data_IF_956755042900
#
_entry.id   IF_956755042900
#
_cell.length_a   1.000
_cell.length_b   1.000
_cell.length_c   1.000
_cell.angle_alpha   90.00
_cell.angle_beta   90.00
_cell.angle_gamma   90.00
#
_symmetry.space_group_name_H-M   'P 1'
#
loop_
_entity.id
_entity.type
_entity.pdbx_description
1 polymer ?
#
# COMPACT_ATOMS: atom_id res chain seq x y z
N UNK A 1 14.51 -13.02 -17.29
CA UNK A 1 13.70 -11.77 -16.74
C UNK A 1 15.13 -10.54 -16.87
N UNK A 2 14.40 -9.18 -17.48
CA UNK A 2 15.41 -8.63 -17.54
C UNK A 2 15.40 -7.50 -15.78
N UNK A 3 16.59 -7.35 -15.34
CA UNK A 3 16.74 -6.83 -14.38
C UNK A 3 16.27 -5.77 -13.71
N UNK A 4 15.61 -5.29 -12.91
CA UNK A 4 15.10 -4.25 -12.31
C UNK A 4 15.58 -3.57 -13.32
N UNK A 5 16.76 -2.84 -13.42
CA UNK A 5 17.64 -1.85 -13.97
C UNK A 5 16.77 -1.51 -15.48
N UNK A 6 17.20 -2.32 -16.41
CA UNK A 6 16.83 -2.76 -17.48
C UNK A 6 15.50 -2.37 -17.87
N UNK A 7 14.40 -3.14 -16.76
CA UNK A 7 12.74 -2.79 -16.77
C UNK A 7 12.19 -0.92 -16.75
N UNK A 8 12.94 -0.40 -15.84
CA UNK A 8 13.51 0.76 -15.68
C UNK A 8 14.28 1.66 -16.55
N UNK A 9 14.84 1.29 -17.34
CA UNK A 9 15.47 2.03 -18.32
C UNK A 9 14.29 1.60 -19.81
N UNK A 10 13.68 0.94 -19.82
CA UNK A 10 12.60 0.32 -20.69
C UNK A 10 11.40 1.26 -20.71
N UNK A 11 11.02 1.75 -19.50
CA UNK A 11 9.88 2.91 -18.75
C UNK A 11 10.11 3.65 -19.23
N UNK A 12 11.21 4.12 -18.77
CA UNK A 12 11.61 5.63 -18.96
C UNK A 12 11.89 5.79 -20.46
N UNK A 13 12.64 5.25 -21.31
CA UNK A 13 12.78 5.16 -22.78
C UNK A 13 11.01 5.41 -22.99
N UNK A 14 10.17 4.12 -23.14
CA UNK A 14 8.95 4.36 -23.22
C UNK A 14 7.88 4.78 -23.23
N UNK A 15 8.10 5.19 -21.50
CA UNK A 15 6.77 5.91 -21.39
C UNK A 15 7.24 7.08 -20.97
N UNK A 16 8.69 7.56 -19.81
CA UNK A 16 8.73 8.99 -19.28
C UNK A 16 9.00 10.01 -20.52
N UNK A 17 10.14 9.28 -20.84
CA UNK A 17 10.66 10.75 -22.37
C UNK A 17 9.63 11.11 -23.06
N UNK A 18 8.79 9.98 -23.45
CA UNK A 18 7.33 10.73 -24.55
C UNK A 18 6.61 11.92 -23.66
N UNK A 19 6.03 11.79 -22.37
CA UNK A 19 5.09 12.13 -21.78
C UNK A 19 5.72 13.63 -20.81
N UNK A 20 6.66 12.98 -19.65
CA UNK A 20 6.78 13.91 -18.90
C UNK A 20 8.35 13.84 -18.80
N UNK A 21 9.55 14.09 -20.07
CA UNK A 21 10.86 14.53 -20.09
C UNK A 21 11.32 15.02 -18.96
N UNK A 22 10.69 16.17 -18.79
CA UNK A 22 11.69 16.90 -17.65
C UNK A 22 11.05 16.31 -16.28
N UNK A 23 11.25 14.80 -16.00
CA UNK A 23 11.22 14.26 -14.74
C UNK A 23 12.26 13.48 -14.92
N UNK A 24 12.84 13.31 -16.11
CA UNK A 24 13.77 12.11 -16.33
C UNK A 24 15.16 12.68 -15.31
N UNK A 25 15.75 14.17 -15.04
CA UNK A 25 16.49 14.10 -13.96
C UNK A 25 16.78 13.76 -12.58
N UNK A 26 15.36 13.83 -11.96
CA UNK A 26 14.80 13.37 -10.61
C UNK A 26 14.61 11.99 -10.60
N UNK A 27 14.04 11.11 -11.52
CA UNK A 27 13.95 10.09 -11.54
C UNK A 27 15.59 9.68 -11.77
N UNK A 28 16.62 9.65 -12.43
CA UNK A 28 18.18 9.14 -12.77
C UNK A 28 18.63 9.86 -10.92
N UNK A 29 18.26 11.04 -10.68
CA UNK A 29 18.56 11.23 -9.51
C UNK A 29 18.30 10.39 -8.28
N UNK A 30 17.09 9.47 -8.28
CA UNK A 30 16.82 8.61 -7.63
C UNK A 30 17.56 7.10 -7.67
N UNK A 31 17.46 6.85 -9.01
CA UNK A 31 17.94 5.46 -9.30
C UNK A 31 19.57 5.62 -9.11
N UNK A 32 20.17 6.54 -9.08
CA UNK A 32 21.58 6.74 -8.91
C UNK A 32 21.84 6.34 -7.23
N UNK A 33 21.20 7.27 -6.34
CA UNK A 33 20.82 7.18 -4.88
C UNK A 33 20.49 5.58 -4.73
N UNK A 34 19.97 4.73 -5.15
CA UNK A 34 19.40 3.35 -4.95
C UNK A 34 20.62 2.42 -4.99
N UNK A 35 21.18 2.77 -6.39
CA UNK A 35 22.48 2.04 -7.19
C UNK A 35 23.67 2.13 -6.10
N UNK A 36 23.96 3.72 -5.61
CA UNK A 36 24.99 3.96 -5.36
C UNK A 36 25.03 3.69 -3.32
N UNK A 37 23.89 3.71 -2.81
CA UNK A 37 23.42 2.83 -1.79
C UNK A 37 23.89 0.99 -1.57
N UNK A 38 23.19 0.59 -3.05
CA UNK A 38 23.64 -0.67 -2.83
C UNK A 38 25.08 -1.29 -3.74
N UNK A 39 25.65 -0.08 -3.83
CA UNK A 39 27.49 -0.51 -3.68
C UNK A 39 28.02 -0.02 -2.71
N UNK A 40 27.78 0.76 -1.88
CA UNK A 40 28.36 1.76 -0.80
C UNK A 40 28.07 0.62 0.76
N UNK A 41 26.71 -0.08 0.85
CA UNK A 41 26.20 -0.37 1.88
C UNK A 41 25.84 0.36 3.01
N UNK A 42 26.01 1.89 2.22
CA UNK A 42 25.88 3.18 3.38
C UNK A 42 24.90 4.33 2.73
N UNK A 43 24.16 5.25 3.58
CA UNK A 43 23.31 5.91 2.88
C UNK A 43 24.11 7.32 3.38
N UNK A 44 24.06 8.30 2.04
CA UNK A 44 24.96 9.58 2.32
C UNK A 44 23.65 10.75 2.62
N UNK A 45 24.04 11.86 2.57
CA UNK A 45 23.24 13.12 2.61
C UNK A 45 22.48 12.93 1.64
N UNK A 46 23.33 13.17 0.29
CA UNK A 46 23.02 13.21 -1.03
C UNK A 46 21.97 12.21 -1.56
N UNK A 47 22.30 10.87 -1.07
CA UNK A 47 21.16 9.61 -1.82
C UNK A 47 19.84 9.98 -0.97
N UNK A 48 20.01 10.28 -0.20
CA UNK A 48 18.60 11.14 1.12
C UNK A 48 18.10 12.20 0.66
N UNK A 49 18.87 12.84 0.08
CA UNK A 49 18.01 13.90 -0.18
C UNK A 49 17.60 13.88 -2.17
N UNK A 50 17.87 13.16 -2.65
CA UNK A 50 17.51 12.69 -4.39
C UNK A 50 16.10 11.59 -3.78
N UNK A 51 16.45 10.97 -2.43
CA UNK A 51 14.95 9.99 -2.22
C UNK A 51 13.83 10.58 -1.74
N UNK A 52 14.10 11.91 -0.57
CA UNK A 52 12.92 12.50 0.06
C UNK A 52 12.65 13.93 -1.15
N UNK A 53 13.47 14.06 -2.14
CA UNK A 53 12.73 14.95 -3.41
C UNK A 53 11.80 14.03 -3.95
N UNK A 54 11.85 13.12 -4.20
CA UNK A 54 11.20 12.05 -5.04
C UNK A 54 9.89 11.77 -4.48
N UNK A 55 10.06 11.04 -3.04
CA UNK A 55 9.19 10.70 -2.24
C UNK A 55 7.79 12.21 -1.68
N UNK A 56 8.53 13.22 -2.04
CA UNK A 56 7.61 14.15 -1.69
C UNK A 56 7.04 14.82 -2.67
N UNK A 57 7.06 14.51 -3.98
CA UNK A 57 6.86 15.14 -5.44
C UNK A 57 5.18 14.41 -5.68
N UNK A 58 4.46 15.40 -5.95
CA UNK A 58 2.82 15.43 -6.07
C UNK A 58 2.64 14.89 -8.17
N UNK A 59 3.97 14.79 -8.84
CA UNK A 59 4.12 14.07 -9.86
C UNK A 59 4.26 12.59 -9.57
N UNK A 60 2.97 12.33 -10.14
CA UNK A 60 2.86 10.63 -9.76
C UNK A 60 3.74 10.18 -10.50
N UNK A 61 4.71 9.70 -12.11
CA UNK A 61 5.71 8.94 -12.17
C UNK A 61 6.85 9.01 -11.31
N UNK A 62 7.10 10.20 -10.48
CA UNK A 62 8.03 10.23 -9.88
C UNK A 62 8.29 9.60 -8.59
N UNK A 63 6.92 9.69 -7.47
CA UNK A 63 6.69 9.65 -6.56
C UNK A 63 6.38 7.69 -6.80
N UNK A 64 6.05 7.26 -7.56
CA UNK A 64 5.38 5.60 -7.74
C UNK A 64 6.61 5.49 -7.70
N UNK A 65 7.47 5.98 -8.49
CA UNK A 65 8.83 4.99 -8.83
C UNK A 65 9.60 4.83 -7.34
N UNK A 66 9.42 6.18 -6.85
CA UNK A 66 10.63 6.75 -5.73
C UNK A 66 9.68 5.77 -4.47
N UNK A 67 8.66 5.57 -4.32
CA UNK A 67 8.09 4.39 -3.32
C UNK A 67 7.92 3.77 -3.10
N UNK A 68 8.74 2.59 -4.48
CA UNK A 68 8.95 0.78 -4.40
C UNK A 68 10.33 0.92 -4.24
N UNK A 69 11.28 2.24 -4.54
CA UNK A 69 12.70 2.47 -3.72
C UNK A 69 12.92 2.22 -2.43
N UNK A 70 11.78 3.60 -2.08
CA UNK A 70 12.01 3.66 -0.57
C UNK A 70 11.37 2.09 0.26
N UNK A 71 10.62 1.81 -0.75
CA UNK A 71 10.15 0.12 0.52
C UNK A 71 11.01 -0.83 0.62
N UNK A 72 11.80 -0.62 -0.48
CA UNK A 72 12.84 -1.47 -0.51
C UNK A 72 13.97 -1.24 0.00
N UNK A 73 14.11 -0.44 0.32
CA UNK A 73 16.05 0.64 1.04
C UNK A 73 15.43 0.45 2.92
N UNK A 74 13.98 0.88 3.28
CA UNK A 74 13.67 1.06 3.95
C UNK A 74 13.45 -0.26 5.11
N UNK A 75 14.09 -1.50 4.13
CA UNK A 75 13.77 -2.95 5.03
C UNK A 75 15.30 -3.03 5.52
N UNK A 76 16.73 -2.23 5.13
CA UNK A 76 17.60 -2.47 5.55
C UNK A 76 18.60 -1.23 5.92
N UNK A 77 17.87 0.20 6.01
CA UNK A 77 18.61 0.93 6.26
C UNK A 77 17.18 2.11 7.18
N UNK A 78 17.96 2.38 8.73
CA UNK A 78 17.75 3.13 9.20
C UNK A 78 16.90 4.32 9.24
N UNK A 79 17.98 5.26 8.46
CA UNK A 79 18.31 6.73 7.62
C UNK A 79 16.81 6.63 6.98
N UNK A 80 16.45 5.37 5.62
CA UNK A 80 15.12 5.56 4.81
C UNK A 80 13.45 5.10 5.96
N UNK A 81 13.62 4.78 6.97
CA UNK A 81 13.09 4.54 7.85
C UNK A 81 12.49 6.07 8.62
N UNK A 82 13.53 6.60 8.97
CA UNK A 82 13.46 8.03 9.84
C UNK A 82 13.09 8.74 8.63
N UNK A 83 13.10 8.88 7.09
CA UNK A 83 12.57 9.52 6.21
C UNK A 83 11.13 9.49 5.60
N UNK A 84 10.86 7.93 5.84
CA UNK A 84 9.34 7.25 6.13
C UNK A 84 8.96 8.06 6.82
N UNK A 85 9.22 7.83 8.24
CA UNK A 85 8.43 8.31 9.22
C UNK A 85 8.25 10.19 9.52
N UNK A 86 9.25 10.51 8.90
CA UNK A 86 9.20 12.37 8.46
C UNK A 86 7.99 12.61 7.25
N UNK A 87 7.65 11.97 6.39
CA UNK A 87 7.04 12.34 5.39
C UNK A 87 4.85 11.38 6.00
N UNK A 88 5.36 10.70 6.83
CA UNK A 88 4.06 10.44 7.43
C UNK A 88 3.29 11.73 8.61
N UNK A 89 4.38 12.72 8.72
CA UNK A 89 3.99 13.61 9.57
C UNK A 89 4.10 15.02 9.07
N UNK A 90 4.32 15.10 7.47
CA UNK A 90 4.25 16.12 6.74
C UNK A 90 2.94 17.17 6.59
N UNK A 91 2.95 18.09 6.30
CA UNK A 91 2.30 19.35 6.77
C UNK A 91 1.02 18.72 4.95
N UNK A 92 1.40 18.24 4.02
CA UNK A 92 0.76 17.83 3.03
C UNK A 92 0.12 16.19 2.99
N UNK A 93 -1.22 16.55 2.71
CA UNK A 93 -1.95 15.23 2.86
C UNK A 93 -1.07 14.36 1.30
N UNK A 94 -1.05 15.08 0.40
CA UNK A 94 0.02 13.78 -0.79
C UNK A 94 1.32 13.35 -0.20
N UNK A 95 2.02 14.13 0.35
CA UNK A 95 3.34 13.57 1.26
C UNK A 95 2.50 12.25 2.08
N UNK A 96 1.88 12.70 2.82
CA UNK A 96 1.43 11.93 4.02
C UNK A 96 0.99 9.99 3.32
N UNK A 97 0.23 10.70 2.20
CA UNK A 97 -0.46 9.61 1.12
C UNK A 97 0.80 8.56 0.80
N UNK A 98 2.27 9.37 0.03
CA UNK A 98 2.89 8.20 0.14
C UNK A 98 3.92 7.64 0.63
N UNK A 99 3.87 8.59 2.22
CA UNK A 99 4.60 7.58 3.65
C UNK A 99 3.72 6.37 3.41
N UNK A 100 2.77 6.33 3.16
CA UNK A 100 1.88 5.15 3.16
C UNK A 100 2.54 4.20 2.27
N UNK A 101 2.54 4.48 1.13
CA UNK A 101 3.06 4.04 -0.35
C UNK A 101 4.17 3.03 0.08
N UNK A 102 5.17 4.32 0.74
CA UNK A 102 6.59 3.77 1.17
C UNK A 102 6.72 2.57 1.82
N UNK A 103 5.97 1.85 2.57
CA UNK A 103 5.70 0.71 3.05
C UNK A 103 6.01 -0.51 1.85
N UNK A 104 6.34 -1.47 2.25
CA UNK A 104 6.63 -2.90 1.84
C UNK A 104 6.72 -3.94 2.66
N UNK A 105 7.04 -5.09 1.69
CA UNK A 105 6.49 -6.54 3.01
C UNK A 105 7.82 -6.57 3.78
N UNK A 106 8.98 -5.84 3.30
CA UNK A 106 10.21 -6.12 3.77
C UNK A 106 10.28 -5.14 5.06
N UNK A 107 10.03 -4.19 5.02
CA UNK A 107 9.64 -2.81 5.61
C UNK A 107 9.60 -3.56 7.09
N UNK A 108 10.51 -3.14 7.72
CA UNK A 108 10.05 -3.39 9.47
C UNK A 108 8.43 -3.11 10.47
N UNK A 109 7.76 -4.51 10.75
CA UNK A 109 6.77 -3.88 11.30
C UNK A 109 6.68 -2.98 11.88
N UNK A 110 7.54 -2.80 13.19
CA UNK A 110 7.22 -1.47 13.58
C UNK A 110 7.28 -0.49 13.43
N UNK A 111 7.93 -0.34 12.04
CA UNK A 111 7.38 0.77 10.98
C UNK A 111 6.33 1.18 10.33
N UNK A 112 6.28 -0.06 9.99
CA UNK A 112 4.49 -0.18 9.05
C UNK A 112 3.56 0.32 10.39
N UNK A 113 3.76 -0.64 11.31
CA UNK A 113 2.67 -0.81 12.48
C UNK A 113 2.25 1.42 12.74
N UNK A 114 3.38 2.04 13.16
CA UNK A 114 3.44 3.51 13.41
C UNK A 114 2.90 4.55 11.94
N UNK A 115 3.16 4.36 11.01
CA UNK A 115 2.82 5.02 10.08
C UNK A 115 1.43 4.43 9.69
N UNK A 116 0.89 3.04 10.04
CA UNK A 116 -0.59 2.82 9.16
C UNK A 116 -1.86 3.27 10.37
N UNK A 117 -1.01 3.21 12.37
CA UNK A 117 -1.89 3.87 13.03
C UNK A 117 -2.11 5.45 12.85
N UNK A 118 -1.01 6.19 12.65
CA UNK A 118 -1.02 7.13 12.00
C UNK A 118 -2.16 7.79 10.68
N UNK A 119 -2.07 6.80 9.64
CA UNK A 119 -3.39 6.83 8.66
C UNK A 119 -3.91 7.07 9.00
N UNK A 120 -4.73 5.83 9.72
CA UNK A 120 -6.12 5.72 9.92
C UNK A 120 -6.67 6.74 10.73
N UNK A 121 -6.06 7.49 11.95
CA UNK A 121 -6.48 8.78 11.77
C UNK A 121 -6.02 10.01 11.39
N UNK A 122 -5.75 9.96 9.88
CA UNK A 122 -5.48 10.86 9.27
C UNK A 122 -6.09 12.39 8.97
N UNK A 123 -6.22 13.61 9.19
CA UNK A 123 -6.89 14.44 8.58
C UNK A 123 -7.81 14.14 7.25
N UNK A 124 -7.09 14.00 6.26
CA UNK A 124 -7.05 13.23 5.07
C UNK A 124 -8.06 12.15 5.18
N UNK A 125 -9.34 12.13 4.19
CA UNK A 125 -9.92 10.81 3.73
C UNK A 125 -9.23 10.10 2.83
N UNK A 126 -8.31 10.72 2.03
CA UNK A 126 -7.28 9.69 1.14
C UNK A 126 -6.24 9.42 1.55
N UNK A 127 -5.70 9.70 2.97
CA UNK A 127 -4.44 8.89 3.69
C UNK A 127 -5.72 7.88 4.29
N UNK A 128 -6.39 8.53 4.93
CA UNK A 128 -6.73 7.09 6.04
C UNK A 128 -7.57 6.03 4.80
N UNK A 129 -8.17 6.03 3.77
CA UNK A 129 -8.33 4.74 2.79
C UNK A 129 -7.16 4.20 2.64
N UNK A 130 -6.34 5.14 2.01
CA UNK A 130 -5.24 3.94 1.52
C UNK A 130 -4.39 3.59 2.98
N UNK A 131 -3.69 4.30 4.06
CA UNK A 131 -4.04 3.28 5.07
C UNK A 131 -4.85 1.88 5.25
N UNK A 132 -5.59 2.11 5.57
CA UNK A 132 -7.08 0.70 5.38
C UNK A 132 -6.40 -0.18 4.39
N UNK A 133 -6.56 0.27 3.12
CA UNK A 133 -6.19 -0.31 1.82
C UNK A 133 -4.31 -1.08 1.51
N UNK A 134 -3.65 -0.22 2.59
CA UNK A 134 -2.11 -1.30 2.32
C UNK A 134 -1.97 -2.06 3.50
N UNK A 135 -2.52 -2.03 5.17
CA UNK A 135 -2.93 -2.87 5.95
C UNK A 135 -2.83 -4.15 5.06
N UNK A 136 -4.43 -4.36 4.55
CA UNK A 136 -4.55 -5.06 3.70
C UNK A 136 -3.44 -5.83 2.76
N UNK A 137 -2.45 -5.08 2.02
CA UNK A 137 -1.92 -5.09 1.22
C UNK A 137 -0.28 -6.25 1.64
N UNK A 138 -0.24 -5.68 3.29
CA UNK A 138 0.99 -6.15 4.35
C UNK A 138 0.48 -7.08 5.01
N UNK A 139 -1.03 -7.75 5.02
CA UNK A 139 -2.06 -8.42 5.54
C UNK A 139 -1.59 -8.56 6.85
N UNK A 140 -1.44 -7.39 7.74
CA UNK A 140 -1.08 -6.19 9.10
C UNK A 140 -2.31 -7.17 10.29
N UNK A 141 -2.32 -8.50 10.48
CA UNK A 141 -3.48 -9.03 11.35
C UNK A 141 -3.29 -7.80 13.32
N UNK A 142 -2.07 -7.50 13.10
CA UNK A 142 -1.53 -6.86 14.89
C UNK A 142 -2.31 -5.63 14.91
N UNK A 143 -2.99 -5.27 13.66
CA UNK A 143 -3.54 -3.87 13.57
C UNK A 143 -5.22 -3.62 13.81
N UNK A 144 -5.64 -4.96 13.87
CA UNK A 144 -7.34 -4.96 13.66
C UNK A 144 -7.52 -4.10 14.86
N UNK A 145 -7.29 -3.82 16.37
CA UNK A 145 -7.86 -3.41 17.15
C UNK A 145 -7.83 -2.44 16.65
N UNK A 146 -6.89 -1.20 15.90
CA UNK A 146 -6.49 0.15 15.73
C UNK A 146 -7.62 0.65 14.71
N UNK A 147 -7.84 -0.53 13.98
CA UNK A 147 -8.54 -0.14 12.60
C UNK A 147 -9.69 0.11 12.95
N UNK A 148 -10.44 -1.37 13.92
CA UNK A 148 -11.52 -1.22 14.69
C UNK A 148 -11.87 0.42 15.23
N UNK A 149 -11.22 0.54 16.15
CA UNK A 149 -11.20 1.59 16.89
C UNK A 149 -11.66 3.03 15.51
N UNK A 150 -10.57 3.09 14.95
CA UNK A 150 -10.80 3.88 13.81
C UNK A 150 -11.96 4.16 13.07
N UNK A 151 -12.21 2.65 12.44
CA UNK A 151 -13.80 3.35 11.79
C UNK A 151 -15.21 2.94 12.33
N UNK A 152 -15.18 3.18 14.09
CA UNK A 152 -15.93 3.30 14.82
C UNK A 152 -16.24 4.78 15.16
N UNK A 153 -14.73 5.34 14.69
CA UNK A 153 -15.10 6.93 14.94
C UNK A 153 -15.38 7.78 13.28
N UNK A 154 -15.20 6.84 12.28
CA UNK A 154 -14.71 7.16 10.89
C UNK A 154 -16.53 7.79 10.81
N UNK A 155 -16.31 8.75 10.10
CA UNK A 155 -17.73 9.67 9.51
C UNK A 155 -18.43 9.55 8.01
N UNK A 156 -16.55 9.17 7.50
CA UNK A 156 -16.66 9.28 5.99
C UNK A 156 -16.95 8.06 5.61
N UNK A 157 -18.45 7.84 4.88
CA UNK A 157 -19.05 6.08 4.07
C UNK A 157 -18.11 5.55 3.36
N UNK A 158 -16.97 6.47 2.69
CA UNK A 158 -16.18 5.93 1.66
C UNK A 158 -14.93 5.20 1.97
N UNK A 159 -14.25 5.93 3.12
CA UNK A 159 -13.21 5.30 3.92
C UNK A 159 -14.07 4.36 5.01
N UNK A 160 -14.93 4.30 5.53
CA UNK A 160 -15.82 3.20 6.62
C UNK A 160 -15.98 1.74 5.75
N UNK A 161 -16.33 2.23 4.53
CA UNK A 161 -16.30 0.82 3.87
C UNK A 161 -14.93 0.38 3.23
N UNK A 162 -13.96 0.90 3.09
CA UNK A 162 -12.45 0.32 3.19
C UNK A 162 -12.13 -0.06 4.27
N UNK A 163 -12.09 0.45 5.53
CA UNK A 163 -11.81 -0.24 7.15
C UNK A 163 -12.87 -1.15 6.99
N UNK A 164 -13.87 -1.43 6.77
CA UNK A 164 -14.87 -2.93 7.05
C UNK A 164 -14.27 -3.81 5.59
N UNK A 165 -13.85 -3.57 4.56
CA UNK A 165 -13.65 -4.15 3.39
C UNK A 165 -11.99 -5.09 3.83
N UNK A 166 -10.95 -4.13 4.35
CA UNK A 166 -10.08 -4.16 5.04
C UNK A 166 -10.13 -5.30 6.54
N UNK A 167 -10.96 -5.11 7.39
CA UNK A 167 -11.27 -6.18 8.51
C UNK A 167 -11.49 -7.13 7.76
N UNK A 168 -12.58 -7.15 7.12
CA UNK A 168 -13.28 -8.50 6.68
C UNK A 168 -12.18 -9.77 6.21
N UNK A 169 -11.20 -8.98 5.35
CA UNK A 169 -10.59 -9.87 4.47
C UNK A 169 -9.19 -9.93 5.32
N UNK A 170 -8.88 -9.24 5.88
CA UNK A 170 -7.41 -9.78 7.14
C UNK A 170 -8.21 -10.36 8.17
N UNK A 171 -9.33 -9.90 8.85
CA UNK A 171 -9.53 -10.91 10.21
C UNK A 171 -10.55 -12.08 9.80
N UNK A 172 -11.03 -12.22 8.64
CA UNK A 172 -12.04 -13.39 8.91
C UNK A 172 -11.47 -14.13 7.15
N UNK A 173 -10.66 -13.05 6.45
CA UNK A 173 -10.67 -13.59 5.20
C UNK A 173 -11.16 -13.89 4.43
N UNK A 174 -12.68 -13.14 4.21
CA UNK A 174 -13.77 -12.66 3.57
C UNK A 174 -14.83 -11.71 3.84
N UNK A 175 -15.43 -11.31 2.97
CA UNK A 175 -16.53 -10.01 3.07
C UNK A 175 -17.37 -10.45 2.77
N UNK A 176 -18.61 -10.88 3.52
CA UNK A 176 -20.10 -11.17 3.24
C UNK A 176 -20.68 -9.69 3.65
N UNK A 177 -21.50 -9.26 2.40
CA UNK A 177 -22.62 -8.04 2.46
C UNK A 177 -23.83 -8.35 1.62
N UNK A 178 -24.66 -7.92 2.43
CA UNK A 178 -25.91 -8.07 1.37
C UNK A 178 -25.94 -7.45 0.00
N UNK A 179 -26.72 -7.87 -0.99
CA UNK A 179 -26.62 -7.34 -1.75
C UNK A 179 -27.93 -7.51 -2.85
N UNK A 180 -29.05 -7.09 -3.27
CA UNK A 180 -30.10 -7.27 -4.29
C UNK A 180 -30.67 -8.38 -2.99
N UNK A 181 -31.39 -9.84 -3.50
CA UNK A 181 -32.08 -10.29 -2.76
C UNK A 181 -30.68 -11.48 -1.86
N UNK A 182 -29.99 -10.92 -2.19
CA UNK A 182 -28.62 -12.29 -1.55
C UNK A 182 -28.13 -11.79 -0.93
N UNK A 183 -26.46 -11.87 -1.11
CA UNK A 183 -25.46 -11.29 -0.54
C UNK A 183 -24.05 -11.46 -1.80
N UNK A 184 -23.00 -10.72 -1.15
CA UNK A 184 -21.99 -10.48 -2.11
C UNK A 184 -20.80 -11.19 -1.10
N UNK A 185 -20.04 -12.18 -1.70
CA UNK A 185 -18.70 -12.56 -0.77
C UNK A 185 -17.73 -12.24 -1.65
N UNK A 186 -16.76 -11.72 -0.89
CA UNK A 186 -15.46 -11.21 -1.43
C UNK A 186 -14.50 -12.06 -0.34
N UNK A 187 -13.32 -12.75 -0.94
CA UNK A 187 -11.88 -12.92 -0.89
C UNK A 187 -10.77 -12.46 -0.98
N UNK A 188 -9.85 -12.84 -0.53
CA UNK A 188 -8.48 -12.58 -1.39
C UNK A 188 -7.71 -13.96 -1.49
N UNK A 189 -7.66 -14.36 -2.77
CA UNK A 189 -7.04 -15.05 -3.55
C UNK A 189 -5.82 -14.78 -4.61
N UNK A 190 -4.91 -14.29 -4.30
CA UNK A 190 -3.89 -13.97 -5.87
C UNK A 190 -4.25 -12.67 -6.17
N UNK A 191 -5.02 -12.44 -6.06
CA UNK A 191 -6.03 -10.79 -6.13
C UNK A 191 -7.38 -10.66 -5.21
N UNK A 192 -8.72 -10.05 -5.75
CA UNK A 192 -9.58 -9.51 -4.95
C UNK A 192 -10.76 -10.58 -6.27
N UNK A 193 -11.15 -11.37 -5.31
CA UNK A 193 -12.50 -12.40 -6.12
C UNK A 193 -13.71 -11.75 -5.33
N UNK A 194 -14.97 -11.43 -6.20
CA UNK A 194 -16.25 -11.30 -5.99
C UNK A 194 -16.51 -12.70 -6.05
N UNK A 195 -17.91 -12.71 -5.59
CA UNK A 195 -19.38 -13.81 -6.05
C UNK A 195 -20.31 -13.37 -5.38
N UNK A 196 -21.64 -13.50 -6.06
CA UNK A 196 -23.13 -13.11 -5.53
C UNK A 196 -23.45 -14.78 -4.81
N UNK A 197 -24.43 -14.65 -4.13
CA UNK A 197 -24.82 -16.27 -3.28
C UNK A 197 -26.05 -15.77 -3.09
N UNK A 198 -27.07 -16.81 -3.26
CA UNK A 198 -28.21 -15.95 -2.81
C UNK A 198 -28.74 -16.66 -0.78
N UNK A 199 -29.20 -16.13 -0.15
CA UNK A 199 -29.60 -17.18 1.09
C UNK A 199 -29.73 -18.22 1.26
N UNK A 200 -30.27 -19.01 0.27
CA UNK A 200 -30.28 -20.31 -0.13
C UNK A 200 -29.39 -20.87 0.15
N UNK A 201 -28.76 -20.35 -0.89
CA UNK A 201 -27.16 -21.26 -0.64
C UNK A 201 -26.39 -20.91 0.94
N UNK A 202 -26.46 -19.65 1.70
CA UNK A 202 -25.82 -19.78 2.45
C UNK A 202 -26.53 -20.69 3.20
N UNK A 203 -27.48 -20.93 3.65
CA UNK A 203 -27.96 -21.49 4.58
C UNK A 203 -27.88 -23.02 4.18
N UNK A 204 -28.52 -23.72 3.37
CA UNK A 204 -27.45 -25.27 2.33
C UNK A 204 -26.19 -25.27 2.62
N UNK A 205 -24.81 -24.49 2.12
CA UNK A 205 -23.79 -24.99 2.22
C UNK A 205 -23.29 -24.79 3.42
N UNK A 206 -23.26 -23.37 3.89
CA UNK A 206 -22.79 -22.64 5.36
C UNK A 206 -21.74 -21.61 4.25
N UNK A 207 -21.51 -20.75 5.50
CA UNK A 207 -20.52 -19.66 5.00
C UNK A 207 -18.96 -20.55 4.67
N UNK A 208 -18.39 -21.14 5.63
CA UNK A 208 -17.09 -21.67 5.99
C UNK A 208 -16.70 -22.83 4.08
N UNK A 209 -18.07 -23.27 3.93
CA UNK A 209 -17.74 -23.94 2.89
C UNK A 209 -17.98 -23.15 1.44
N UNK A 210 -18.52 -22.11 1.40
CA UNK A 210 -18.67 -21.39 0.30
C UNK A 210 -17.18 -20.78 0.31
N UNK A 211 -16.54 -20.24 1.47
CA UNK A 211 -15.23 -19.90 1.30
C UNK A 211 -13.84 -20.89 0.76
N UNK A 212 -14.10 -22.08 1.15
CA UNK A 212 -13.18 -22.87 0.63
C UNK A 212 -13.50 -23.29 -0.51
N UNK A 213 -14.94 -23.62 -1.03
CA UNK A 213 -15.07 -23.65 -2.26
C UNK A 213 -14.02 -22.74 -3.28
N UNK A 214 -14.57 -20.98 -3.27
CA UNK A 214 -14.30 -20.19 -3.60
C UNK A 214 -12.17 -20.24 -3.56
N UNK A 215 -11.84 -20.18 -2.17
CA UNK A 215 -10.44 -20.53 -2.48
C UNK A 215 -9.88 -21.92 -3.15
N UNK A 216 -10.16 -23.15 -3.53
CA UNK A 216 -10.34 -23.52 -4.73
C UNK A 216 -9.98 -23.91 -6.11
N UNK A 217 -11.15 -22.80 -6.12
CA UNK A 217 -11.44 -22.30 -7.57
C UNK A 217 -10.25 -21.39 -7.89
N UNK A 218 -9.37 -21.04 -7.27
CA UNK A 218 -8.59 -20.32 -7.99
C UNK A 218 -6.45 -21.03 -7.85
N UNK A 219 -7.14 -22.15 -7.68
CA UNK A 219 -5.49 -23.61 -7.78
C UNK A 219 -5.28 -23.42 -8.99
#
# INVERSE_FOLDING_TARGET
MPSRREQTKQWLTEVIEPRCPELLPEIHAVMDAADSIDQRGTVSDTDLAAIVHGARSARRPLYEYTVDIVAGLAADYQEVQAVVMELAEDKSAQVRFNAVLCLGKRTPSELCERVLRRGFVDRSTKVRRKAADWMLRLRMSSLLPDLEEAMSLESDEKVRSAMEFTLGLVRDRYLLRPSGDGYSIVIQSGGIIGQSITQQQLDDEGIEAIVQRLYREQE
#
